data_IF_818617553119
#
_entry.id   IF_818617553119
#
_cell.length_a   1.000
_cell.length_b   1.000
_cell.length_c   1.000
_cell.angle_alpha   90.00
_cell.angle_beta   90.00
_cell.angle_gamma   90.00
#
_symmetry.space_group_name_H-M   'P 1'
#
loop_
_entity.id
_entity.type
_entity.pdbx_description
1 polymer ?
#
# COMPACT_ATOMS: atom_id res chain seq x y z
N UNK A 1 81.49 -31.67 -27.01
CA UNK A 1 80.43 -30.53 -27.86
C UNK A 1 79.70 -31.52 -28.04
N UNK A 2 78.81 -30.95 -28.58
CA UNK A 2 76.60 -31.03 -27.90
C UNK A 2 75.88 -31.50 -27.21
N UNK A 3 75.35 -30.50 -26.01
CA UNK A 3 74.64 -30.46 -25.05
C UNK A 3 73.11 -30.42 -25.99
N UNK A 4 72.28 -30.85 -26.14
CA UNK A 4 70.60 -30.61 -26.85
C UNK A 4 70.15 -30.13 -25.98
N UNK A 5 69.35 -28.77 -26.07
CA UNK A 5 68.41 -27.80 -25.28
C UNK A 5 66.98 -28.44 -26.17
N UNK A 6 66.42 -29.20 -24.88
CA UNK A 6 65.01 -29.59 -25.08
C UNK A 6 64.25 -27.83 -24.79
N UNK A 7 62.93 -27.53 -25.68
CA UNK A 7 62.30 -26.43 -25.69
C UNK A 7 61.09 -26.94 -24.75
N UNK A 8 60.58 -26.95 -23.72
CA UNK A 8 59.23 -27.06 -23.27
C UNK A 8 58.77 -25.64 -23.29
N UNK A 9 57.27 -26.20 -24.49
CA UNK A 9 56.25 -24.94 -24.33
C UNK A 9 55.46 -25.23 -23.54
N UNK A 10 55.36 -24.17 -22.68
CA UNK A 10 54.22 -24.27 -21.28
C UNK A 10 53.58 -23.23 -21.82
N UNK A 11 52.47 -23.90 -21.98
CA UNK A 11 51.20 -22.79 -22.51
C UNK A 11 50.49 -22.63 -21.15
N UNK A 12 50.58 -21.23 -21.13
CA UNK A 12 49.65 -20.95 -19.78
C UNK A 12 48.26 -20.64 -20.71
N UNK A 13 47.33 -21.66 -20.47
CA UNK A 13 45.84 -21.16 -20.70
C UNK A 13 45.23 -20.46 -19.23
N UNK A 14 45.17 -19.30 -19.97
CA UNK A 14 44.20 -18.24 -19.03
C UNK A 14 42.87 -18.75 -18.43
N UNK A 15 42.61 -19.34 -17.49
CA UNK A 15 41.55 -19.34 -16.82
C UNK A 15 40.71 -17.92 -16.96
N UNK A 16 40.13 -17.36 -17.55
CA UNK A 16 38.83 -16.07 -17.56
C UNK A 16 37.77 -16.38 -16.63
N UNK A 17 37.73 -16.56 -15.15
CA UNK A 17 37.35 -16.32 -14.44
C UNK A 17 36.01 -15.47 -14.85
N UNK A 18 34.75 -16.01 -15.56
CA UNK A 18 33.91 -15.33 -15.76
C UNK A 18 32.70 -15.00 -14.50
N UNK A 19 33.06 -13.91 -14.10
CA UNK A 19 32.34 -13.40 -13.27
C UNK A 19 30.94 -13.22 -13.54
N UNK A 20 29.82 -14.37 -12.92
CA UNK A 20 28.55 -14.55 -13.60
C UNK A 20 28.24 -13.05 -12.55
N UNK A 21 27.81 -12.24 -13.19
CA UNK A 21 26.87 -11.12 -12.94
C UNK A 21 25.81 -11.37 -12.67
N UNK A 22 25.40 -11.55 -10.84
CA UNK A 22 24.27 -12.09 -10.59
C UNK A 22 23.00 -11.13 -10.89
N UNK A 23 22.33 -11.64 -12.04
CA UNK A 23 21.22 -10.79 -12.39
C UNK A 23 20.29 -10.88 -10.98
N UNK A 24 20.50 -9.69 -10.07
CA UNK A 24 19.53 -9.71 -9.32
C UNK A 24 17.97 -9.44 -9.63
N UNK A 25 17.50 -10.98 -9.93
CA UNK A 25 15.63 -10.86 -10.27
C UNK A 25 15.19 -9.84 -9.38
N UNK A 26 14.58 -8.81 -10.46
CA UNK A 26 13.86 -7.33 -9.94
C UNK A 26 12.57 -7.98 -9.02
N UNK A 27 12.67 -8.52 -7.76
CA UNK A 27 11.58 -8.93 -7.32
C UNK A 27 10.20 -8.81 -7.45
N UNK A 28 9.49 -8.85 -8.24
CA UNK A 28 8.29 -8.47 -8.74
C UNK A 28 7.37 -8.59 -7.58
N UNK A 29 7.19 -6.98 -6.61
CA UNK A 29 6.32 -6.51 -5.27
C UNK A 29 4.61 -6.63 -5.79
N UNK A 30 5.22 -6.04 -6.93
CA UNK A 30 3.31 -5.43 -7.18
C UNK A 30 2.61 -7.03 -7.04
N UNK A 31 1.54 -6.61 -6.89
CA UNK A 31 0.29 -7.26 -6.83
C UNK A 31 -0.22 -7.74 -5.44
N UNK A 32 -1.53 -8.46 -5.24
CA UNK A 32 -2.10 -8.96 -4.12
C UNK A 32 -1.26 -9.67 -2.90
N UNK A 33 -0.92 -9.22 -1.44
CA UNK A 33 -0.55 -10.01 -0.57
C UNK A 33 -1.34 -10.17 0.86
N UNK A 34 -1.69 -11.10 1.53
CA UNK A 34 -2.84 -11.50 2.79
C UNK A 34 -2.21 -12.13 3.63
N UNK A 35 -2.57 -11.86 4.73
CA UNK A 35 -2.28 -13.19 5.66
C UNK A 35 -2.43 -12.68 7.03
N UNK A 36 -2.21 -12.94 8.39
CA UNK A 36 -2.55 -12.78 9.42
C UNK A 36 -1.18 -12.02 10.37
N UNK A 37 -0.84 -10.70 10.57
CA UNK A 37 -0.41 -9.73 11.38
C UNK A 37 -0.47 -9.44 13.17
N UNK A 38 0.19 -10.47 13.51
CA UNK A 38 0.28 -10.75 15.14
C UNK A 38 1.52 -9.62 15.72
N UNK A 39 0.76 -7.82 16.22
CA UNK A 39 1.34 -7.09 16.99
C UNK A 39 1.71 -7.30 18.44
N UNK A 40 0.84 -8.52 18.84
CA UNK A 40 1.41 -9.77 20.25
C UNK A 40 0.56 -10.73 20.13
N UNK A 41 0.70 -11.34 21.48
CA UNK A 41 -0.03 -12.46 21.81
C UNK A 41 -1.45 -12.43 21.62
N UNK A 42 -2.32 -11.31 21.71
CA UNK A 42 -3.84 -11.19 21.76
C UNK A 42 -4.00 -10.32 20.64
N UNK A 43 -2.95 -9.60 19.90
CA UNK A 43 -3.63 -8.71 19.00
C UNK A 43 -2.89 -9.07 17.52
N UNK A 44 -4.20 -9.93 16.75
CA UNK A 44 -3.70 -10.45 15.44
C UNK A 44 -4.77 -9.59 14.81
N UNK A 45 -4.30 -9.30 13.44
CA UNK A 45 -5.12 -8.60 12.17
C UNK A 45 -5.21 -9.30 11.02
N UNK A 46 -5.91 -9.17 10.52
CA UNK A 46 -6.45 -10.18 9.14
C UNK A 46 -5.77 -9.02 8.13
N UNK A 47 -4.84 -9.02 6.93
CA UNK A 47 -4.47 -8.00 6.55
C UNK A 47 -4.24 -8.24 5.26
N UNK A 48 -4.72 -7.47 4.25
CA UNK A 48 -4.68 -7.06 2.72
C UNK A 48 -4.20 -5.97 2.28
N UNK A 49 -3.02 -6.23 1.59
CA UNK A 49 -1.96 -5.26 0.67
C UNK A 49 -2.02 -5.67 -0.61
N UNK A 50 -2.51 -4.64 -1.61
CA UNK A 50 -2.01 -4.35 -3.07
C UNK A 50 -1.12 -3.24 -2.97
N UNK A 51 -0.23 -3.80 -4.21
CA UNK A 51 1.01 -3.18 -4.59
C UNK A 51 0.95 -2.85 -5.70
N UNK A 52 0.54 -1.79 -6.29
CA UNK A 52 0.28 -0.90 -7.35
C UNK A 52 1.69 -0.47 -8.55
N UNK A 53 1.50 -1.14 -9.68
CA UNK A 53 2.71 -0.29 -10.38
C UNK A 53 3.19 0.58 -10.54
N UNK A 54 2.19 2.08 -9.97
CA UNK A 54 2.62 3.65 -10.00
C UNK A 54 2.79 4.01 -8.44
N UNK A 55 3.55 3.19 -7.72
CA UNK A 55 4.21 2.82 -6.48
C UNK A 55 2.65 3.11 -5.61
N UNK A 56 1.79 3.18 -5.62
CA UNK A 56 0.23 3.39 -4.64
C UNK A 56 0.08 1.62 -4.14
N UNK A 57 0.33 2.29 -2.50
CA UNK A 57 -0.53 0.75 -1.61
C UNK A 57 -1.65 1.42 -1.35
N UNK A 58 -2.88 -0.16 -1.16
CA UNK A 58 -3.68 -0.03 -0.56
C UNK A 58 -3.77 -0.99 0.49
N UNK A 59 -3.76 -0.80 1.87
CA UNK A 59 -3.72 -1.43 2.95
C UNK A 59 -5.15 -1.66 3.53
N UNK A 60 -5.50 -2.63 3.57
CA UNK A 60 -6.77 -2.96 4.78
C UNK A 60 -6.40 -4.00 6.04
N UNK A 61 -6.60 -4.03 6.99
CA UNK A 61 -6.53 -4.56 7.97
C UNK A 61 -7.86 -4.60 9.21
N UNK A 62 -8.17 -6.04 9.39
CA UNK A 62 -9.36 -6.14 10.04
C UNK A 62 -8.98 -6.62 11.65
N UNK A 63 -9.22 -6.32 12.90
CA UNK A 63 -9.10 -6.54 13.85
C UNK A 63 -9.89 -7.78 14.20
N UNK A 64 -9.52 -8.25 14.73
CA UNK A 64 -10.47 -9.93 15.33
C UNK A 64 -11.48 -9.93 15.92
N UNK A 65 -11.64 -8.89 16.51
CA UNK A 65 -13.32 -8.57 17.84
C UNK A 65 -14.25 -7.63 16.85
N UNK A 66 -14.59 -7.95 15.86
CA UNK A 66 -15.40 -7.95 15.32
C UNK A 66 -15.49 -6.16 15.06
N UNK A 67 -14.63 -5.26 15.16
CA UNK A 67 -14.26 -3.98 14.93
C UNK A 67 -14.12 -4.01 13.39
N UNK A 68 -14.59 -2.63 13.09
CA UNK A 68 -14.46 -2.44 11.53
C UNK A 68 -13.18 -2.15 11.26
N UNK A 69 -12.88 -2.66 9.61
CA UNK A 69 -11.29 -2.54 9.15
C UNK A 69 -11.26 -1.58 8.87
N UNK A 70 -9.78 -0.87 8.91
CA UNK A 70 -9.10 -0.07 9.05
C UNK A 70 -8.43 0.07 7.61
N UNK A 71 -8.31 1.00 6.68
CA UNK A 71 -8.02 1.34 5.36
C UNK A 71 -7.16 2.33 5.08
N UNK A 72 -5.84 2.36 4.60
CA UNK A 72 -4.81 2.93 4.51
C UNK A 72 -4.75 3.14 3.12
N UNK A 73 -4.14 4.25 2.28
CA UNK A 73 -3.58 4.37 1.19
C UNK A 73 -2.17 5.44 1.40
N UNK A 74 -1.68 5.03 0.33
CA UNK A 74 -0.23 6.22 0.27
C UNK A 74 1.21 5.73 -1.14
N UNK A 75 2.22 5.52 -0.69
CA UNK A 75 2.86 5.13 -1.71
C UNK A 75 4.16 4.02 -0.86
N UNK A 76 4.34 3.07 -1.73
CA UNK A 76 5.46 2.25 -1.65
C UNK A 76 6.36 2.53 -2.27
N UNK A 77 7.92 1.99 -1.26
CA UNK A 77 9.05 2.16 -2.32
C UNK A 77 10.22 0.88 -1.48
N UNK A 78 11.07 0.91 -2.15
CA UNK A 78 11.75 -0.33 -1.50
C UNK A 78 13.13 0.59 -1.34
N UNK A 79 13.74 0.73 -0.05
CA UNK A 79 15.05 1.08 0.17
C UNK A 79 16.06 0.19 1.21
N UNK A 80 17.30 0.40 0.64
CA UNK A 80 18.26 -0.68 1.89
C UNK A 80 17.49 -2.02 1.02
N UNK A 81 16.67 -2.52 0.34
CA UNK A 81 15.97 -3.83 0.29
C UNK A 81 14.98 -3.95 1.34
N UNK A 82 14.39 -3.04 2.35
CA UNK A 82 13.27 -2.73 2.87
C UNK A 82 12.24 -2.07 1.79
N UNK A 83 11.01 -2.68 1.80
CA UNK A 83 9.75 -2.51 0.93
C UNK A 83 8.79 -1.68 2.51
N UNK A 84 8.64 -0.40 2.33
CA UNK A 84 8.33 0.84 2.74
C UNK A 84 6.65 1.73 2.46
N UNK A 85 6.47 0.83 3.25
CA UNK A 85 4.85 1.73 2.88
C UNK A 85 4.69 2.53 3.70
N UNK A 86 4.37 3.99 2.82
CA UNK A 86 4.49 4.93 3.49
C UNK A 86 2.80 5.80 3.47
N UNK A 87 1.64 5.59 4.42
CA UNK A 87 0.55 6.52 4.18
C UNK A 87 0.39 8.11 4.96
N UNK A 88 1.71 8.26 5.04
CA UNK A 88 2.00 9.53 5.65
C UNK A 88 2.09 9.59 7.44
N UNK A 89 1.51 10.11 8.74
CA UNK A 89 1.40 9.81 9.85
C UNK A 89 0.61 8.87 10.38
N UNK A 90 -0.56 8.40 9.06
CA UNK A 90 -2.07 7.19 9.55
C UNK A 90 -1.16 5.65 9.47
N UNK A 91 0.35 5.98 8.77
CA UNK A 91 0.40 4.48 8.71
C UNK A 91 2.19 4.56 8.02
N UNK A 92 3.31 4.07 8.79
CA UNK A 92 4.24 3.62 8.12
C UNK A 92 4.71 2.54 8.42
N UNK A 93 4.62 1.41 7.32
CA UNK A 93 5.20 -0.07 7.43
C UNK A 93 6.50 -0.62 6.91
N UNK A 94 7.42 -1.61 7.41
CA UNK A 94 8.75 -2.14 6.73
C UNK A 94 8.20 -3.01 6.84
N UNK A 95 8.94 -3.63 5.52
CA UNK A 95 8.51 -5.01 5.56
C UNK A 95 9.71 -5.75 4.51
N UNK A 96 10.25 -6.73 4.95
CA UNK A 96 11.57 -7.48 4.40
C UNK A 96 10.69 -8.21 3.25
N UNK A 97 11.23 -8.19 1.82
CA UNK A 97 10.75 -9.23 1.01
C UNK A 97 11.48 -10.38 1.14
N UNK A 98 10.72 -11.11 0.68
CA UNK A 98 11.33 -12.80 1.17
C UNK A 98 10.86 -14.23 0.12
N UNK A 99 10.85 -13.95 -0.99
CA UNK A 99 10.60 -14.91 -2.18
C UNK A 99 8.91 -13.99 -2.45
N UNK A 100 8.32 -15.08 -1.92
CA UNK A 100 6.59 -14.98 -1.72
C UNK A 100 6.35 -14.62 -0.76
N UNK A 101 6.67 -13.70 0.01
CA UNK A 101 6.25 -13.49 2.03
C UNK A 101 6.83 -11.98 1.64
N UNK A 102 6.12 -11.11 2.71
CA UNK A 102 6.59 -9.92 2.76
C UNK A 102 6.04 -9.86 4.41
N UNK A 103 8.18 -10.09 5.27
CA UNK A 103 7.95 -10.16 6.64
C UNK A 103 7.66 -8.45 7.57
N UNK A 104 6.76 -8.38 7.99
CA UNK A 104 7.00 -7.47 9.11
C UNK A 104 8.15 -6.89 10.13
N UNK A 105 9.13 -5.98 9.80
CA UNK A 105 9.91 -5.72 10.06
C UNK A 105 9.77 -4.48 11.54
N UNK A 106 10.29 -4.11 12.32
CA UNK A 106 10.22 -3.38 13.35
C UNK A 106 10.84 -1.51 12.50
N UNK A 107 10.39 -0.67 13.88
CA UNK A 107 10.60 0.20 13.21
C UNK A 107 12.03 1.06 13.23
N UNK A 108 13.09 0.18 13.43
CA UNK A 108 14.63 0.06 13.37
C UNK A 108 15.07 -0.76 12.12
N UNK A 109 13.47 -1.21 11.36
CA UNK A 109 14.62 -2.08 9.85
C UNK A 109 14.72 -3.38 10.26
N UNK A 110 14.51 -4.23 11.69
CA UNK A 110 14.89 -5.37 11.71
C UNK A 110 13.88 -6.58 12.25
N UNK A 111 14.46 -7.15 11.84
CA UNK A 111 13.20 -8.44 12.25
C UNK A 111 12.30 -9.09 13.77
N UNK A 112 11.39 -8.81 13.67
CA UNK A 112 10.60 -8.81 14.70
C UNK A 112 11.16 -10.21 15.60
N UNK A 113 11.77 -10.25 16.67
CA UNK A 113 11.86 -11.33 17.71
C UNK A 113 10.31 -12.23 18.13
N UNK A 114 9.81 -13.18 17.77
CA UNK A 114 8.77 -13.30 18.38
C UNK A 114 8.45 -15.20 18.04
N UNK A 115 7.16 -15.42 18.91
CA UNK A 115 6.89 -16.80 18.27
C UNK A 115 5.99 -16.92 16.98
N UNK A 116 5.35 -15.60 17.00
CA UNK A 116 4.16 -15.97 15.59
C UNK A 116 4.77 -14.83 14.62
N UNK A 117 5.16 -15.14 13.84
CA UNK A 117 5.47 -14.92 12.26
C UNK A 117 4.65 -13.36 11.68
N UNK A 118 5.52 -12.84 11.22
CA UNK A 118 4.49 -11.44 11.01
C UNK A 118 4.89 -11.98 9.29
N UNK A 119 4.03 -12.21 8.29
CA UNK A 119 4.05 -12.45 7.12
C UNK A 119 2.65 -12.41 6.43
N UNK A 120 3.28 -11.78 5.09
CA UNK A 120 2.19 -11.48 4.24
C UNK A 120 2.19 -12.24 3.26
N UNK A 121 1.58 -13.41 2.73
CA UNK A 121 1.83 -14.13 1.77
C UNK A 121 1.02 -13.24 0.02
N UNK A 122 1.97 -13.55 -0.69
CA UNK A 122 1.72 -13.51 -2.33
C UNK A 122 0.11 -14.10 -2.35
N UNK A 123 -0.74 -13.08 -2.80
CA UNK A 123 -2.17 -13.97 -3.41
C UNK A 123 -1.94 -14.35 -4.89
N UNK A 124 -2.32 -14.66 -5.49
CA UNK A 124 -2.49 -15.28 -6.78
C UNK A 124 -3.78 -13.85 -7.49
N UNK A 125 -4.75 -14.14 -6.42
CA UNK A 125 -5.99 -13.18 -6.72
C UNK A 125 -6.25 -12.28 -5.21
N UNK A 126 -6.60 -11.37 -5.00
CA UNK A 126 -7.17 -10.09 -4.09
C UNK A 126 -7.97 -9.57 -4.64
N UNK A 127 -9.05 -9.49 -3.75
CA UNK A 127 -10.51 -8.66 -3.85
C UNK A 127 -10.18 -7.08 -3.09
N UNK A 128 -9.85 -5.52 -3.45
CA UNK A 128 -10.21 -4.81 -2.13
C UNK A 128 -11.14 -4.13 -2.62
N UNK A 129 -12.14 -4.44 -4.00
CA UNK A 129 -13.32 -4.14 -4.46
C UNK A 129 -14.55 -4.16 -3.21
N UNK A 130 -15.60 -3.65 -3.15
CA UNK A 130 -16.61 -4.38 -2.35
C UNK A 130 -16.61 -4.34 -0.77
N UNK A 131 -14.99 -4.46 -0.12
CA UNK A 131 -14.31 -4.22 0.79
C UNK A 131 -14.90 -3.43 1.51
N UNK A 132 -16.13 -3.59 2.85
CA UNK A 132 -15.98 -2.38 3.21
C UNK A 132 -15.03 -1.64 4.57
N UNK A 133 -14.26 -0.44 4.99
CA UNK A 133 -13.37 -0.02 5.81
C UNK A 133 -13.37 1.19 6.33
N UNK A 134 -12.74 1.27 7.01
CA UNK A 134 -13.10 3.17 7.97
C UNK A 134 -11.77 3.62 7.10
N UNK A 135 -12.13 4.95 6.81
CA UNK A 135 -10.88 5.84 6.13
C UNK A 135 -10.78 6.87 6.74
N UNK A 136 -10.35 7.88 6.77
CA UNK A 136 -9.85 9.25 7.26
C UNK A 136 -9.19 9.83 5.86
N UNK A 137 -9.90 11.00 5.62
CA UNK A 137 -9.76 12.02 4.66
C UNK A 137 -9.66 13.32 4.25
N UNK A 138 -9.56 14.24 2.98
CA UNK A 138 -10.06 15.09 2.75
C UNK A 138 -11.40 14.90 2.07
N UNK A 139 -12.65 15.26 2.28
CA UNK A 139 -13.54 15.48 1.18
C UNK A 139 -13.55 16.90 0.40
N UNK A 140 -13.64 16.29 -0.49
CA UNK A 140 -13.78 18.38 -1.96
C UNK A 140 -14.87 17.82 -2.58
N UNK A 141 -15.76 18.58 -2.79
CA UNK A 141 -16.79 18.79 -4.05
C UNK A 141 -16.30 19.74 -4.64
N UNK A 142 -16.65 20.27 -6.08
CA UNK A 142 -16.36 20.79 -7.31
C UNK A 142 -17.12 20.59 -8.72
N UNK A 143 -17.61 21.43 -9.36
CA UNK A 143 -18.47 21.47 -10.81
C UNK A 143 -18.80 19.59 -10.80
N UNK A 144 -19.92 19.48 -9.63
CA UNK A 144 -21.15 17.92 -9.94
C UNK A 144 -19.95 16.72 -9.89
N UNK A 145 -18.55 17.14 -9.47
CA UNK A 145 -17.25 15.76 -9.18
C UNK A 145 -17.27 16.11 -7.56
N UNK A 146 -16.90 14.91 -6.39
CA UNK A 146 -16.36 14.96 -5.37
C UNK A 146 -15.18 13.83 -5.80
N UNK A 147 -14.20 14.32 -4.71
CA UNK A 147 -12.97 13.80 -4.31
C UNK A 147 -12.58 13.70 -3.08
N UNK A 148 -12.59 12.13 -2.91
CA UNK A 148 -11.65 11.78 -1.62
C UNK A 148 -9.64 11.46 -1.43
N UNK A 149 -9.43 12.11 -0.86
CA UNK A 149 -8.00 12.20 -0.74
C UNK A 149 -7.80 11.63 1.09
N UNK A 150 -7.20 10.79 0.71
CA UNK A 150 -6.66 9.82 1.68
C UNK A 150 -5.69 10.83 2.79
N UNK A 151 -6.20 10.70 4.24
CA UNK A 151 -5.26 11.24 4.82
C UNK A 151 -3.64 10.66 4.57
N UNK A 152 -2.49 11.26 4.76
CA UNK A 152 -1.21 10.59 5.05
C UNK A 152 -0.44 10.10 3.18
N UNK A 153 -1.64 10.64 2.36
CA UNK A 153 -1.41 10.33 0.75
C UNK A 153 -2.10 12.23 0.10
N UNK A 154 -1.47 11.82 -1.19
CA UNK A 154 -2.17 12.38 -2.25
C UNK A 154 -2.60 12.15 -2.80
N UNK A 155 -3.03 10.57 -3.02
CA UNK A 155 -3.85 10.40 -3.92
C UNK A 155 -5.37 10.51 -3.77
N UNK A 156 -5.99 10.42 -4.57
CA UNK A 156 -7.19 11.46 -4.19
C UNK A 156 -8.29 9.85 -5.26
N UNK A 157 -9.40 10.16 -4.94
CA UNK A 157 -10.33 9.27 -5.77
C UNK A 157 -11.79 9.86 -5.68
N UNK A 158 -12.08 9.69 -7.22
CA UNK A 158 -13.53 10.10 -7.27
C UNK A 158 -14.15 9.36 -6.49
N UNK A 159 -15.55 10.29 -5.78
CA UNK A 159 -16.15 9.37 -5.01
C UNK A 159 -17.64 9.15 -5.76
N UNK A 160 -18.09 7.97 -5.55
CA UNK A 160 -19.06 7.85 -6.23
C UNK A 160 -20.81 8.39 -5.81
N UNK A 161 -21.46 9.08 -6.81
CA UNK A 161 -22.81 10.23 -6.17
C UNK A 161 -23.82 8.80 -5.74
N UNK A 162 -23.20 8.44 -4.37
CA UNK A 162 -24.70 7.69 -3.75
C UNK A 162 -25.66 8.56 -2.67
N UNK A 163 -26.87 8.62 -1.95
CA UNK A 163 -27.02 8.72 -1.19
C UNK A 163 -26.50 9.26 0.00
N UNK A 164 -25.43 8.66 0.69
CA UNK A 164 -24.45 9.03 1.83
C UNK A 164 -23.53 10.44 1.40
N UNK A 165 -23.19 10.33 -0.11
CA UNK A 165 -22.50 11.20 -1.16
C UNK A 165 -23.22 13.03 -0.31
N UNK A 166 -24.35 12.66 -0.60
CA UNK A 166 -25.00 14.21 -0.81
C UNK A 166 -24.87 14.37 0.63
N UNK A 167 -25.08 13.69 1.44
CA UNK A 167 -25.04 13.76 3.29
C UNK A 167 -23.08 14.59 3.28
N UNK A 168 -22.41 14.33 2.76
CA UNK A 168 -21.03 14.66 3.02
C UNK A 168 -20.44 16.33 1.90
N UNK A 169 -21.80 16.10 0.47
CA UNK A 169 -21.53 17.75 0.40
C UNK A 169 -22.15 18.40 0.79
N UNK A 170 -23.76 17.80 1.54
CA UNK A 170 -24.26 19.36 2.13
C UNK A 170 -23.52 19.79 3.45
N UNK A 171 -22.72 18.55 4.09
CA UNK A 171 -22.07 19.03 5.06
C UNK A 171 -20.48 20.21 4.54
N UNK A 172 -19.88 19.76 3.73
CA UNK A 172 -19.11 20.58 3.18
C UNK A 172 -19.59 22.24 2.22
N UNK A 173 -20.73 21.77 1.89
CA UNK A 173 -21.54 23.25 1.09
C UNK A 173 -21.52 24.15 2.86
N UNK A 174 -21.74 23.79 3.78
CA UNK A 174 -22.40 24.50 5.10
C UNK A 174 -21.41 24.97 5.62
N UNK A 175 -19.71 24.05 5.53
CA UNK A 175 -18.23 24.83 5.64
C UNK A 175 -18.07 25.61 4.75
N UNK A 176 -17.91 25.88 3.90
CA UNK A 176 -17.74 26.93 2.84
C UNK A 176 -18.55 28.02 3.17
N UNK A 177 -19.91 27.66 3.53
CA UNK A 177 -20.90 29.19 3.72
C UNK A 177 -20.29 29.91 5.51
N UNK A 178 -19.68 29.11 6.28
CA UNK A 178 -19.24 29.52 7.52
C UNK A 178 -17.85 30.03 7.36
N UNK A 179 -17.32 29.11 6.56
CA UNK A 179 -15.18 29.54 6.65
C UNK A 179 -14.96 28.88 5.42
N UNK A 180 -15.02 30.06 4.11
CA UNK A 180 -14.34 29.89 2.68
C UNK A 180 -12.91 29.57 2.75
N UNK A 181 -12.83 28.76 1.97
CA UNK A 181 -11.25 28.06 1.92
C UNK A 181 -11.01 27.17 3.16
N UNK A 182 -11.73 26.78 3.89
CA UNK A 182 -11.41 25.83 4.92
C UNK A 182 -11.63 24.00 3.82
N UNK A 183 -10.47 23.19 3.97
CA UNK A 183 -11.07 21.79 3.77
C UNK A 183 -11.98 21.13 4.82
N UNK A 184 -12.67 20.15 4.32
CA UNK A 184 -13.57 18.99 4.56
C UNK A 184 -12.61 17.74 5.27
N UNK A 185 -12.40 17.26 6.39
CA UNK A 185 -11.84 16.53 6.43
C UNK A 185 -13.30 15.66 7.52
N UNK A 186 -12.98 14.27 6.83
CA UNK A 186 -13.67 13.22 7.28
C UNK A 186 -13.18 12.03 7.80
N UNK A 187 -14.07 11.33 8.92
CA UNK A 187 -14.02 9.92 8.71
C UNK A 187 -15.33 9.12 8.29
N UNK A 188 -15.47 8.01 7.57
CA UNK A 188 -16.08 7.70 6.83
C UNK A 188 -16.06 6.17 6.51
N UNK A 189 -17.51 5.16 6.50
CA UNK A 189 -17.11 3.54 6.04
C UNK A 189 -17.26 3.82 4.68
N UNK A 190 -16.20 3.03 4.02
CA UNK A 190 -16.05 3.43 2.62
C UNK A 190 -16.00 1.69 2.04
N UNK A 191 -15.92 2.03 0.50
CA UNK A 191 -15.30 0.81 -0.33
C UNK A 191 -15.16 1.32 -1.45
N UNK A 192 -13.88 0.63 -2.31
CA UNK A 192 -13.67 0.96 -2.98
C UNK A 192 -14.35 0.30 -4.38
N UNK A 193 -15.06 0.68 -5.63
CA UNK A 193 -15.82 0.08 -6.67
C UNK A 193 -15.39 0.33 -7.95
N UNK A 194 -15.19 -0.72 -8.94
CA UNK A 194 -15.29 0.12 -9.97
C UNK A 194 -16.27 0.03 -11.14
N UNK A 195 -16.61 1.46 -11.33
CA UNK A 195 -17.96 2.06 -11.65
C UNK A 195 -17.51 2.94 -12.72
N UNK A 196 -18.50 2.98 -13.49
CA UNK A 196 -18.33 3.63 -15.19
C UNK A 196 -17.96 5.00 -14.90
N UNK A 197 -17.36 5.04 -15.90
CA UNK A 197 -16.78 6.87 -15.51
C UNK A 197 -17.62 7.84 -16.64
N UNK A 198 -17.54 8.63 -16.68
CA UNK A 198 -18.58 10.01 -17.45
C UNK A 198 -17.81 9.73 -19.26
N UNK A 199 -16.93 9.81 -19.38
CA UNK A 199 -16.30 9.54 -20.34
C UNK A 199 -15.93 8.46 -21.28
N UNK A 200 -16.70 7.13 -20.37
CA UNK A 200 -16.40 5.67 -20.92
C UNK A 200 -15.61 5.30 -20.31
N UNK A 201 -15.47 4.00 -20.22
CA UNK A 201 -14.79 2.58 -19.83
C UNK A 201 -15.31 2.72 -18.02
N UNK A 202 -14.05 2.19 -17.47
CA UNK A 202 -14.51 1.82 -15.93
C UNK A 202 -13.44 2.82 -15.30
N UNK A 203 -13.75 3.25 -13.83
CA UNK A 203 -12.56 3.40 -12.87
C UNK A 203 -12.95 3.06 -11.44
N UNK A 204 -11.93 2.84 -10.48
CA UNK A 204 -11.80 2.62 -9.10
C UNK A 204 -12.52 3.76 -8.65
N UNK A 205 -13.75 4.17 -7.74
CA UNK A 205 -14.02 4.97 -7.55
C UNK A 205 -14.78 4.57 -5.91
N UNK A 206 -14.78 5.91 -4.76
CA UNK A 206 -14.67 5.42 -4.05
C UNK A 206 -16.65 5.30 -3.51
N UNK A 207 -16.99 4.85 -2.49
CA UNK A 207 -18.46 4.53 -2.49
C UNK A 207 -18.30 4.90 -0.44
N UNK A 208 -19.17 6.27 -0.28
CA UNK A 208 -19.27 6.47 1.28
C UNK A 208 -20.38 5.34 1.58
N UNK A 209 -20.53 4.82 2.49
CA UNK A 209 -21.94 3.98 3.27
C UNK A 209 -22.18 5.03 4.27
N UNK A 210 -20.85 5.48 5.14
CA UNK A 210 -21.35 5.92 6.63
C UNK A 210 -20.62 7.22 6.79
N UNK A 211 -20.67 8.22 6.88
CA UNK A 211 -20.04 9.37 7.77
C UNK A 211 -20.02 8.76 8.71
N UNK A 212 -18.75 9.35 9.90
CA UNK A 212 -19.22 8.77 10.99
C UNK A 212 -18.87 9.79 12.07
N UNK A 213 -17.48 10.78 11.55
CA UNK A 213 -17.04 12.24 12.03
C UNK A 213 -16.35 13.06 11.06
N UNK A 214 -16.53 14.11 11.49
CA UNK A 214 -16.01 15.26 11.02
C UNK A 214 -14.77 15.73 12.18
N UNK A 215 -13.67 15.66 11.31
CA UNK A 215 -12.56 15.61 12.35
C UNK A 215 -11.67 17.07 11.16
N UNK A 216 -10.60 17.58 12.49
CA UNK A 216 -10.34 19.17 12.24
C UNK A 216 -9.15 19.00 11.25
N UNK A 217 -8.42 17.76 11.26
CA UNK A 217 -7.08 17.66 10.28
C UNK A 217 -6.92 16.00 10.08
N UNK A 218 -6.00 15.95 9.02
CA UNK A 218 -5.10 14.59 9.43
C UNK A 218 -3.96 14.77 9.95
N UNK A 219 -4.17 14.23 11.25
CA UNK A 219 -2.93 14.87 12.05
C UNK A 219 -1.88 13.24 11.72
#
# INVERSE_FOLDING_TARGET
MRFKKLFVKVSFILLVASSFLSCSTQQNLGGFWGGDLAFSEFEVMTSNLLLESDSTFFYINWPLQGAEAQGYVGFWHVKDEILVLDGGKSLQLLLAPKADKLELLDFEGKEVIGQKKLLLEKQIEGEITGKKFIATGRFHHFADASNFRFCGSDRSFTVAMTEEHVSAERMFLSLLESNPGEDLFIQALVSFQMLPKMDGGQSMQLIIHELMDHISACD
#
